data_IF_302617364042
#
_entry.id   IF_302617364042
#
_cell.length_a   1.000
_cell.length_b   1.000
_cell.length_c   1.000
_cell.angle_alpha   90.00
_cell.angle_beta   90.00
_cell.angle_gamma   90.00
#
_symmetry.space_group_name_H-M   'P 1'
#
loop_
_entity.id
_entity.type
_entity.pdbx_description
1 polymer ?
#
# COMPACT_ATOMS: atom_id res chain seq x y z
N UNK A 1 11.11 19.80 1.94
CA UNK A 1 10.12 18.82 2.55
C UNK A 1 9.95 18.94 3.89
N UNK A 2 9.07 18.75 4.80
CA UNK A 2 9.37 18.49 5.92
C UNK A 2 8.82 16.91 5.94
N UNK A 3 10.09 16.17 6.94
CA UNK A 3 10.02 14.54 7.32
C UNK A 3 8.90 13.87 7.49
N UNK A 4 8.04 14.88 8.04
CA UNK A 4 7.07 15.09 8.87
C UNK A 4 5.56 14.48 8.00
N UNK A 5 5.73 15.06 6.91
CA UNK A 5 4.78 14.91 5.74
C UNK A 5 4.91 13.77 4.62
N UNK A 6 6.36 13.29 4.44
CA UNK A 6 6.61 12.43 3.79
C UNK A 6 6.39 11.12 5.15
N UNK A 7 6.18 11.09 6.48
CA UNK A 7 5.89 9.99 6.79
C UNK A 7 4.50 9.37 7.10
N UNK A 8 3.47 10.62 6.82
CA UNK A 8 2.26 10.74 6.62
C UNK A 8 1.72 10.06 4.93
N UNK A 9 2.47 10.48 4.16
CA UNK A 9 1.79 9.98 2.93
C UNK A 9 2.26 8.58 2.49
N UNK A 10 3.74 8.32 3.41
CA UNK A 10 4.16 6.39 3.23
C UNK A 10 2.92 5.83 4.01
N UNK A 11 2.25 6.64 5.24
CA UNK A 11 1.62 5.47 6.40
C UNK A 11 0.26 5.36 4.84
N UNK A 12 -0.56 6.26 4.66
CA UNK A 12 -1.74 6.88 3.93
C UNK A 12 -1.93 5.53 2.53
N UNK A 13 -0.58 5.12 1.83
CA UNK A 13 0.23 4.74 1.19
C UNK A 13 0.03 2.88 1.53
N UNK A 14 0.82 3.12 3.19
CA UNK A 14 0.52 1.37 3.42
C UNK A 14 -1.11 1.11 3.66
N UNK A 15 -2.02 2.07 4.47
CA UNK A 15 -3.07 1.85 4.50
C UNK A 15 -4.46 1.45 3.48
N UNK A 16 -3.72 2.03 2.12
CA UNK A 16 -4.75 2.09 0.78
C UNK A 16 -3.98 0.52 0.30
N UNK A 17 -2.56 0.73 0.53
CA UNK A 17 -2.14 -0.99 -0.06
C UNK A 17 -2.84 -1.82 0.69
N UNK A 18 -2.60 -2.34 2.26
CA UNK A 18 -3.28 -3.33 2.95
C UNK A 18 -4.58 -3.73 2.94
N UNK A 19 -5.57 -2.23 2.73
CA UNK A 19 -6.63 -2.41 2.23
C UNK A 19 -6.95 -3.01 0.78
N UNK A 20 -6.18 -2.63 -0.26
CA UNK A 20 -6.35 -3.42 -1.10
C UNK A 20 -6.10 -4.87 -1.34
N UNK A 21 -4.81 -5.23 -0.64
CA UNK A 21 -4.70 -6.52 -0.32
C UNK A 21 -6.14 -7.57 0.41
N UNK A 22 -5.94 -6.55 1.29
CA UNK A 22 -7.54 -7.19 2.26
C UNK A 22 -8.78 -7.84 1.06
N UNK A 23 -8.99 -6.39 0.31
CA UNK A 23 -10.15 -6.95 -0.78
C UNK A 23 -10.05 -7.67 -1.32
N UNK A 24 -8.79 -8.15 -1.61
CA UNK A 24 -8.35 -9.40 -2.83
C UNK A 24 -8.60 -10.72 -2.17
N UNK A 25 -8.13 -10.47 -0.98
CA UNK A 25 -8.19 -11.66 -0.10
C UNK A 25 -9.73 -12.30 0.16
N UNK A 26 -10.56 -10.87 0.28
CA UNK A 26 -11.98 -11.23 0.90
C UNK A 26 -12.83 -11.35 -0.02
N UNK A 27 -12.48 -10.80 -1.06
CA UNK A 27 -13.36 -11.33 -2.31
C UNK A 27 -13.26 -13.03 -2.97
N UNK A 28 -11.39 -13.14 -2.86
CA UNK A 28 -11.13 -14.87 -2.81
C UNK A 28 -12.34 -15.81 -1.67
N UNK A 29 -11.94 -15.22 -0.61
CA UNK A 29 -12.46 -16.31 0.14
C UNK A 29 -14.00 -16.15 0.42
N UNK A 30 -14.70 -15.00 0.67
CA UNK A 30 -16.13 -15.13 1.36
C UNK A 30 -16.93 -14.60 -0.55
N UNK A 31 -16.58 -14.43 -1.79
CA UNK A 31 -17.49 -13.90 -2.83
C UNK A 31 -16.81 -14.64 -4.44
N UNK A 32 -16.83 -16.17 -4.14
CA UNK A 32 -16.86 -17.48 -4.97
C UNK A 32 -15.48 -16.59 -5.69
N UNK A 33 -14.04 -16.57 -5.50
CA UNK A 33 -13.03 -15.89 -6.19
C UNK A 33 -13.22 -14.38 -6.80
N UNK A 34 -14.06 -13.92 -6.50
CA UNK A 34 -14.56 -12.67 -7.23
C UNK A 34 -12.92 -11.45 -6.59
N UNK A 35 -12.31 -11.14 -7.86
CA UNK A 35 -11.01 -10.32 -7.93
C UNK A 35 -11.44 -9.16 -7.57
N UNK A 36 -11.41 -8.01 -6.15
CA UNK A 36 -11.51 -6.94 -5.58
C UNK A 36 -10.41 -6.23 -5.82
N UNK A 37 -9.38 -6.42 -6.60
CA UNK A 37 -8.25 -5.49 -6.48
C UNK A 37 -8.73 -4.29 -7.55
N UNK A 38 -8.57 -3.24 -6.09
CA UNK A 38 -9.17 -1.68 -6.48
C UNK A 38 -8.27 -1.05 -7.83
N UNK A 39 -6.80 -1.41 -7.47
CA UNK A 39 -6.15 -0.39 -8.59
C UNK A 39 -6.12 -1.27 -9.77
N UNK A 40 -6.10 -2.37 -10.02
CA UNK A 40 -6.38 -3.19 -11.13
C UNK A 40 -7.84 -2.11 -11.57
N UNK A 41 -9.01 -2.41 -10.71
CA UNK A 41 -10.14 -2.66 -11.19
C UNK A 41 -10.30 -0.59 -11.79
N UNK A 42 -9.59 0.23 -11.34
CA UNK A 42 -9.18 1.66 -11.71
C UNK A 42 -8.27 2.14 -12.49
N UNK A 43 -7.17 1.14 -12.38
CA UNK A 43 -6.18 1.33 -13.25
C UNK A 43 -5.48 0.15 -14.30
N UNK A 44 -6.24 -0.41 -14.66
CA UNK A 44 -6.01 -2.06 -15.17
C UNK A 44 -5.52 -1.56 -16.54
N UNK A 45 -5.95 -0.66 -17.24
CA UNK A 45 -6.34 -0.63 -18.54
C UNK A 45 -4.46 -0.23 -18.87
N UNK A 46 -3.90 0.44 -17.92
CA UNK A 46 -2.65 1.00 -18.16
C UNK A 46 -1.53 -0.10 -16.84
N UNK A 47 -1.52 -1.07 -17.40
CA UNK A 47 -0.03 -2.36 -16.78
C UNK A 47 0.82 -1.43 -16.15
N UNK A 48 1.49 -0.71 -16.46
CA UNK A 48 2.73 0.05 -15.88
C UNK A 48 2.49 1.09 -14.78
N UNK A 49 1.19 1.27 -14.60
CA UNK A 49 0.64 2.40 -13.82
C UNK A 49 0.14 1.38 -12.49
N UNK A 50 -0.41 0.33 -12.52
CA UNK A 50 -0.99 -0.65 -12.00
C UNK A 50 0.36 -0.97 -11.10
N UNK A 51 1.54 -1.00 -11.94
CA UNK A 51 3.06 -1.61 -11.01
C UNK A 51 3.48 -0.63 -10.61
N UNK A 52 3.23 0.29 -10.87
CA UNK A 52 4.02 1.94 -10.33
C UNK A 52 3.45 1.91 -9.17
N UNK A 53 1.87 1.87 -9.14
CA UNK A 53 1.35 2.07 -7.74
C UNK A 53 1.67 0.74 -6.54
N UNK A 54 1.80 -0.17 -6.93
CA UNK A 54 2.87 -1.31 -6.24
C UNK A 54 3.70 -1.37 -5.90
N UNK A 55 4.77 -0.93 -6.64
CA UNK A 55 6.26 -0.09 -6.19
C UNK A 55 5.77 0.61 -5.29
N UNK A 56 5.41 1.71 -5.30
CA UNK A 56 4.86 3.09 -4.55
C UNK A 56 4.86 2.52 -2.79
N UNK A 57 3.54 1.58 -2.87
CA UNK A 57 3.29 1.26 -1.65
C UNK A 57 4.43 0.18 -0.97
N UNK A 58 4.85 -0.75 -1.90
CA UNK A 58 6.21 -1.00 -0.98
C UNK A 58 6.91 -0.78 -0.53
N UNK A 59 7.61 0.93 -1.40
CA UNK A 59 8.82 1.46 -0.72
C UNK A 59 8.24 2.62 0.08
N UNK A 60 6.75 2.76 0.66
CA UNK A 60 6.47 3.24 1.87
C UNK A 60 6.40 2.45 3.09
N UNK A 61 6.04 1.12 2.73
CA UNK A 61 6.36 0.05 3.54
C UNK A 61 7.82 0.13 4.52
N UNK A 62 8.53 -0.07 3.18
CA UNK A 62 9.85 0.36 3.85
C UNK A 62 10.36 1.35 4.44
N UNK A 63 9.66 2.97 4.33
CA UNK A 63 9.83 3.65 4.72
C UNK A 63 9.47 3.86 6.41
N UNK A 64 8.25 3.62 6.10
CA UNK A 64 7.37 3.34 7.62
C UNK A 64 8.03 2.76 8.47
N UNK A 65 8.60 1.47 8.27
CA UNK A 65 9.22 0.51 9.02
C UNK A 65 10.51 1.20 9.57
N UNK A 66 11.38 1.96 8.57
CA UNK A 66 12.61 2.35 8.55
C UNK A 66 12.51 3.43 10.08
N UNK A 67 11.36 4.24 9.94
CA UNK A 67 10.65 5.26 10.86
C UNK A 67 10.72 4.84 12.24
N UNK A 68 9.74 3.55 11.81
CA UNK A 68 9.48 2.82 12.59
C UNK A 68 10.78 2.07 14.06
N UNK A 69 11.35 1.51 13.01
CA UNK A 69 12.74 0.96 13.98
C UNK A 69 13.51 2.39 14.37
N UNK A 70 13.90 3.11 13.91
CA UNK A 70 14.63 4.46 14.29
C UNK A 70 13.88 5.04 15.45
N UNK A 71 12.95 5.15 15.78
CA UNK A 71 12.33 5.44 17.00
C UNK A 71 11.95 4.95 17.79
N UNK A 72 12.37 3.60 17.97
CA UNK A 72 12.80 2.46 19.06
C UNK A 72 14.27 2.76 19.52
N UNK A 73 15.21 2.85 18.23
CA UNK A 73 16.34 2.68 18.93
C UNK A 73 16.90 4.60 19.68
N UNK A 74 16.14 5.27 19.71
CA UNK A 74 16.36 6.51 20.33
C UNK A 74 15.72 6.96 21.93
N UNK A 75 14.94 5.71 22.11
CA UNK A 75 14.42 5.29 23.67
C UNK A 75 15.51 5.02 24.62
#
# INVERSE_FOLDING_TARGET
MNLKHVSTVAMLLVVLGALNWGLIAFGGLFLDGTDLNVVELVLGSWPALVQFVYLLVGASGLWVGYDAYKSMQKK
#
